data_IF_672496851610
#
_entry.id   IF_672496851610
#
_cell.length_a   1.000
_cell.length_b   1.000
_cell.length_c   1.000
_cell.angle_alpha   90.00
_cell.angle_beta   90.00
_cell.angle_gamma   90.00
#
_symmetry.space_group_name_H-M   'P 1'
#
loop_
_entity.id
_entity.type
_entity.pdbx_description
1 polymer ?
#
# COMPACT_ATOMS: atom_id res chain seq x y z
N UNK A 1 -9.32 1.37 22.93
CA UNK A 1 -10.39 2.42 22.32
C UNK A 1 -9.62 2.43 21.11
N UNK A 2 -10.98 2.25 19.80
CA UNK A 2 -10.36 2.28 18.12
C UNK A 2 -11.38 3.39 17.30
N UNK A 3 -10.69 3.38 16.22
CA UNK A 3 -11.71 4.19 15.87
C UNK A 3 -10.62 5.18 14.48
N UNK A 4 -11.74 6.35 13.64
CA UNK A 4 -10.90 7.29 13.01
C UNK A 4 -10.69 8.85 13.44
N UNK A 5 -9.37 8.85 13.62
CA UNK A 5 -8.82 9.59 14.66
C UNK A 5 -9.56 11.47 14.13
N UNK A 6 -9.74 11.85 12.82
CA UNK A 6 -10.49 12.93 12.41
C UNK A 6 -12.31 12.66 12.86
N UNK A 7 -12.03 11.50 13.13
CA UNK A 7 -13.79 11.71 13.88
C UNK A 7 -13.96 11.73 15.37
N UNK A 8 -12.97 11.89 16.18
CA UNK A 8 -12.95 12.20 17.50
C UNK A 8 -12.74 14.20 18.03
N UNK A 9 -12.75 14.31 18.97
CA UNK A 9 -12.61 16.09 19.31
C UNK A 9 -11.21 15.82 19.91
N UNK A 10 -10.53 17.33 19.53
CA UNK A 10 -9.17 17.43 19.94
C UNK A 10 -9.16 17.41 21.49
N UNK A 11 -10.17 17.73 22.24
CA UNK A 11 -9.96 17.81 23.95
C UNK A 11 -10.00 15.81 24.08
N UNK A 12 -10.49 15.52 23.58
CA UNK A 12 -11.03 13.81 23.50
C UNK A 12 -9.34 12.99 23.69
N UNK A 13 -8.20 13.79 23.04
CA UNK A 13 -7.23 13.10 22.53
C UNK A 13 -6.25 12.40 23.60
N UNK A 14 -6.47 13.31 24.66
CA UNK A 14 -5.41 12.74 25.81
C UNK A 14 -6.19 11.44 26.69
N UNK A 15 -6.95 11.45 26.63
CA UNK A 15 -8.02 10.21 27.32
C UNK A 15 -8.24 9.03 26.74
N UNK A 16 -8.72 9.60 25.00
CA UNK A 16 -8.56 8.32 24.31
C UNK A 16 -6.84 7.95 23.55
N UNK A 17 -6.36 8.39 23.34
CA UNK A 17 -5.13 7.97 22.29
C UNK A 17 -3.96 7.67 23.69
N UNK A 18 -3.95 6.39 24.07
CA UNK A 18 -2.90 5.88 24.90
C UNK A 18 -1.06 5.70 24.06
N UNK A 19 0.04 5.47 24.95
CA UNK A 19 1.00 4.83 24.62
C UNK A 19 1.07 3.12 24.31
N UNK A 20 -0.28 2.45 23.94
CA UNK A 20 -0.33 1.36 23.79
C UNK A 20 -1.12 1.67 22.11
N UNK A 21 -2.06 2.74 21.85
CA UNK A 21 -2.51 3.28 20.98
C UNK A 21 -1.45 3.25 19.54
N UNK A 22 -2.12 1.96 18.15
CA UNK A 22 -1.37 2.17 17.13
C UNK A 22 -2.20 2.92 16.73
N UNK A 23 -1.39 3.82 15.58
CA UNK A 23 -1.82 4.51 14.80
C UNK A 23 -1.75 4.33 13.12
N UNK A 24 -2.58 4.03 12.38
CA UNK A 24 -1.93 3.47 11.09
C UNK A 24 -2.37 4.53 10.15
N UNK A 25 -1.71 5.26 8.77
CA UNK A 25 -1.81 5.73 8.08
C UNK A 25 -1.79 5.03 6.94
N UNK A 26 -3.08 4.96 5.98
CA UNK A 26 -3.22 4.46 4.67
C UNK A 26 -2.21 5.14 3.49
N UNK A 27 -1.52 4.68 2.55
CA UNK A 27 -0.97 5.58 1.87
C UNK A 27 -1.44 4.33 0.51
N UNK A 28 -2.18 5.12 -0.59
CA UNK A 28 -2.12 4.48 -1.57
C UNK A 28 -1.47 5.99 -2.75
N UNK A 29 -2.32 6.05 -4.31
CA UNK A 29 -2.08 6.36 -4.88
C UNK A 29 -3.00 7.22 -6.13
N UNK A 30 -2.55 7.43 -7.21
CA UNK A 30 -3.61 8.33 -8.44
C UNK A 30 -2.81 8.56 -8.99
N UNK A 31 -2.78 7.37 -10.19
CA UNK A 31 -1.82 6.90 -11.26
C UNK A 31 -2.68 5.68 -12.10
N UNK A 32 -2.15 5.78 -13.35
CA UNK A 32 -3.22 4.90 -14.56
C UNK A 32 -2.97 3.58 -14.00
N UNK A 33 -3.90 2.75 -14.61
CA UNK A 33 -3.94 1.36 -14.03
C UNK A 33 -4.07 0.66 -15.87
N UNK A 34 -3.31 0.91 -16.96
CA UNK A 34 -4.21 0.45 -17.91
C UNK A 34 -5.67 0.82 -18.57
N UNK A 35 -6.20 0.53 -19.52
CA UNK A 35 -7.23 1.02 -19.77
C UNK A 35 -8.47 0.61 -19.06
N UNK A 36 -8.03 -0.99 -18.11
CA UNK A 36 -9.54 -0.95 -17.69
C UNK A 36 -10.02 -0.87 -16.04
N UNK A 37 -8.66 -0.60 -15.93
CA UNK A 37 -8.80 0.36 -14.45
C UNK A 37 -9.41 1.77 -13.97
N UNK A 38 -9.41 2.47 -12.85
CA UNK A 38 -9.71 3.61 -12.56
C UNK A 38 -8.34 4.06 -12.23
N UNK A 39 -8.21 5.45 -12.47
CA UNK A 39 -7.19 5.66 -11.38
C UNK A 39 -6.24 5.62 -9.78
N UNK A 40 -7.94 5.07 -9.35
CA UNK A 40 -7.90 5.65 -7.70
C UNK A 40 -7.40 3.89 -7.12
N UNK A 41 -6.87 2.94 -7.70
CA UNK A 41 -6.98 1.50 -7.28
C UNK A 41 -6.33 1.43 -6.21
N UNK A 42 -4.84 2.06 -6.34
CA UNK A 42 -4.18 2.16 -4.70
C UNK A 42 -4.85 2.41 -3.51
N UNK A 43 -5.47 3.70 -3.87
CA UNK A 43 -6.48 4.31 -2.81
C UNK A 43 -7.61 3.70 -2.07
N UNK A 44 -8.44 3.02 -3.07
CA UNK A 44 -9.52 2.45 -2.40
C UNK A 44 -9.06 0.76 -1.74
N UNK A 45 -7.90 0.32 -2.52
CA UNK A 45 -7.59 -0.98 -2.14
C UNK A 45 -6.80 -0.69 -0.16
N UNK A 46 -5.83 0.50 -0.10
CA UNK A 46 -5.41 0.97 1.29
C UNK A 46 -6.73 0.82 1.77
N UNK A 47 -7.57 2.00 1.47
CA UNK A 47 -8.72 2.51 2.12
C UNK A 47 -9.91 1.27 3.17
N UNK A 48 -9.39 0.44 1.85
CA UNK A 48 -10.68 -0.43 2.19
C UNK A 48 -9.93 -1.66 3.43
N UNK A 49 -8.83 -1.83 2.73
CA UNK A 49 -8.23 -2.95 3.66
C UNK A 49 -7.87 -2.28 5.24
N UNK A 50 -7.77 -1.00 5.42
CA UNK A 50 -7.84 -0.44 6.79
C UNK A 50 -8.86 -0.29 7.26
N UNK A 51 -10.27 -0.56 6.54
CA UNK A 51 -11.30 0.01 7.34
C UNK A 51 -11.45 -1.38 8.13
N UNK A 52 -11.27 -2.53 7.03
CA UNK A 52 -11.68 -4.08 6.97
C UNK A 52 -10.52 -4.11 8.30
N UNK A 53 -9.43 -4.14 8.52
CA UNK A 53 -8.65 -3.97 9.73
C UNK A 53 -9.20 -3.63 10.87
N UNK A 54 -9.74 -2.11 11.10
CA UNK A 54 -10.61 -1.54 11.79
C UNK A 54 -11.87 -2.56 12.60
N UNK A 55 -12.63 -2.76 11.63
CA UNK A 55 -13.72 -3.96 12.16
C UNK A 55 -12.87 -5.15 12.66
N UNK A 56 -12.09 -5.68 12.19
CA UNK A 56 -11.53 -7.19 12.43
C UNK A 56 -10.87 -6.71 13.58
N UNK A 57 -9.81 -6.04 14.39
CA UNK A 57 -8.95 -5.99 15.63
C UNK A 57 -9.71 -4.59 16.61
N UNK A 58 -10.31 -3.81 15.62
CA UNK A 58 -10.13 -3.09 16.65
C UNK A 58 -11.06 -2.56 18.06
N UNK A 59 -11.51 -4.36 18.20
CA UNK A 59 -12.12 -4.50 19.82
C UNK A 59 -10.78 -5.27 20.53
N UNK A 60 -9.51 -5.50 19.76
CA UNK A 60 -8.87 -6.42 20.64
C UNK A 60 -7.61 -5.44 20.31
N UNK A 61 -7.30 -4.63 19.74
CA UNK A 61 -6.21 -3.46 19.86
C UNK A 61 -7.10 -2.30 19.39
N UNK A 62 -6.13 -1.20 20.04
CA UNK A 62 -6.14 0.36 20.52
C UNK A 62 -5.77 0.67 18.92
N UNK A 63 -6.78 0.50 17.69
CA UNK A 63 -6.58 1.24 16.45
C UNK A 63 -6.99 2.51 15.96
N UNK A 64 -5.98 3.43 15.23
CA UNK A 64 -6.64 4.42 14.89
C UNK A 64 -6.24 4.78 13.32
N UNK A 65 -7.48 5.02 12.97
CA UNK A 65 -6.86 5.06 11.60
C UNK A 65 -6.64 6.53 11.63
N UNK A 66 -6.05 7.49 10.19
CA UNK A 66 -5.40 8.55 9.71
C UNK A 66 -6.17 8.42 8.66
N UNK A 67 -6.64 9.47 8.03
CA UNK A 67 -7.05 10.54 6.62
C UNK A 67 -6.33 9.09 5.78
N UNK A 68 -6.48 8.59 4.71
CA UNK A 68 -5.88 7.67 3.63
C UNK A 68 -5.00 9.31 2.75
N UNK A 69 -3.74 9.15 2.68
CA UNK A 69 -3.24 9.68 1.59
C UNK A 69 -3.12 9.21 0.38
N UNK A 70 -3.87 9.73 -0.27
CA UNK A 70 -4.55 9.19 -2.00
C UNK A 70 -3.41 9.73 -2.97
N UNK A 71 -2.65 10.80 -2.68
CA UNK A 71 -1.70 11.51 -3.59
C UNK A 71 -0.16 11.14 -2.68
N UNK A 72 0.65 9.78 -3.48
CA UNK A 72 1.70 9.63 -3.29
C UNK A 72 3.04 9.48 -4.22
N UNK A 73 3.97 8.88 -4.48
CA UNK A 73 5.12 9.38 -5.22
C UNK A 73 5.08 8.04 -6.05
N UNK A 74 4.19 8.50 -7.13
CA UNK A 74 4.26 7.58 -8.63
C UNK A 74 4.63 7.81 -9.56
N UNK A 75 6.42 7.58 -9.74
CA UNK A 75 6.88 8.68 -10.75
C UNK A 75 7.11 7.71 -11.57
N UNK A 76 7.11 7.10 -11.84
CA UNK A 76 7.26 5.63 -12.78
C UNK A 76 6.04 5.84 -13.70
N UNK A 77 4.64 6.37 -13.23
CA UNK A 77 3.31 6.68 -13.98
C UNK A 77 3.34 7.73 -14.53
N UNK A 78 4.48 8.94 -14.15
CA UNK A 78 3.86 10.30 -14.41
C UNK A 78 3.95 10.85 -15.95
N UNK A 79 4.62 9.70 -16.85
CA UNK A 79 4.39 10.01 -18.05
C UNK A 79 2.93 9.68 -18.69
N UNK A 80 2.31 9.46 -17.96
CA UNK A 80 0.58 8.69 -18.60
C UNK A 80 -0.49 10.10 -17.70
N UNK A 81 -1.00 10.85 -18.18
CA UNK A 81 -1.62 11.67 -18.39
C UNK A 81 -3.10 11.52 -17.46
N UNK A 82 -3.11 12.31 -15.95
CA UNK A 82 -3.80 12.40 -14.81
C UNK A 82 -3.01 11.53 -13.78
N UNK A 83 -1.96 11.31 -13.97
CA UNK A 83 -1.64 10.66 -12.96
C UNK A 83 -0.79 11.74 -12.02
N UNK A 84 -1.33 11.79 -10.54
CA UNK A 84 -0.79 12.69 -9.48
C UNK A 84 0.37 11.98 -9.11
N UNK A 85 1.44 12.81 -8.78
CA UNK A 85 2.69 12.32 -7.72
C UNK A 85 3.36 13.37 -7.17
N UNK A 86 3.53 13.07 -6.27
CA UNK A 86 4.85 13.92 -5.68
C UNK A 86 6.20 13.71 -5.78
N UNK A 87 7.17 14.52 -5.50
CA UNK A 87 8.83 14.45 -5.39
C UNK A 87 8.63 13.80 -4.44
N UNK A 88 10.39 12.28 -3.81
CA UNK A 88 10.82 11.67 -3.11
C UNK A 88 10.90 12.72 -2.13
N UNK A 89 11.65 14.08 -2.63
CA UNK A 89 11.80 14.97 -1.17
C UNK A 89 10.45 15.05 -0.43
N UNK A 90 9.54 15.70 -1.39
CA UNK A 90 8.17 16.05 -0.99
C UNK A 90 7.30 15.12 0.17
N UNK A 91 7.24 13.86 -0.63
CA UNK A 91 6.78 12.61 0.00
C UNK A 91 7.42 12.63 1.43
N UNK A 92 8.76 12.40 1.34
CA UNK A 92 9.55 12.09 2.81
C UNK A 92 8.71 13.39 3.80
N UNK A 93 8.76 14.70 2.86
CA UNK A 93 8.55 15.79 4.27
C UNK A 93 6.94 15.50 4.66
N UNK A 94 6.23 15.08 4.10
CA UNK A 94 4.74 14.92 4.53
C UNK A 94 4.44 14.10 5.31
N UNK A 95 4.99 12.87 5.21
CA UNK A 95 5.13 11.77 6.28
C UNK A 95 5.90 12.50 7.44
N UNK A 96 6.77 12.97 7.49
CA UNK A 96 7.67 13.36 8.62
C UNK A 96 6.84 14.75 9.53
N UNK A 97 5.72 15.46 8.36
CA UNK A 97 4.92 16.38 8.90
C UNK A 97 4.04 15.50 10.03
N UNK A 98 3.36 14.79 9.00
CA UNK A 98 2.14 13.61 9.81
C UNK A 98 2.59 13.15 11.25
N UNK A 99 3.76 12.60 11.06
CA UNK A 99 4.59 12.11 12.16
C UNK A 99 4.51 12.65 13.52
N UNK A 100 5.55 13.92 12.98
CA UNK A 100 5.31 14.82 13.92
C UNK A 100 3.99 15.37 14.72
N UNK A 101 3.17 15.34 14.23
CA UNK A 101 1.87 15.69 14.68
C UNK A 101 1.81 14.19 15.53
N UNK A 102 1.59 13.18 15.00
CA UNK A 102 1.33 12.18 15.63
C UNK A 102 2.22 11.67 17.36
N UNK A 103 3.69 12.57 17.09
CA UNK A 103 4.57 12.09 18.48
C UNK A 103 3.72 13.55 19.70
N UNK A 104 3.07 14.17 18.96
CA UNK A 104 2.27 15.34 20.04
C UNK A 104 1.22 14.69 21.02
N UNK A 105 0.34 13.05 20.67
CA UNK A 105 -0.23 12.37 21.03
C UNK A 105 0.57 11.07 22.02
N UNK A 106 -0.19 10.36 23.16
CA UNK A 106 0.64 9.55 23.73
C UNK A 106 1.10 8.25 22.83
N UNK A 107 0.89 8.49 21.44
CA UNK A 107 0.49 6.90 20.82
C UNK A 107 2.13 6.87 20.65
N UNK A 108 3.36 5.91 20.50
CA UNK A 108 4.17 5.29 20.29
C UNK A 108 4.46 4.76 19.00
N UNK A 109 3.03 3.90 18.19
CA UNK A 109 2.83 3.04 17.10
C UNK A 109 2.58 3.49 16.01
N UNK A 110 3.62 3.69 15.17
CA UNK A 110 2.88 4.32 13.83
C UNK A 110 3.22 3.62 12.55
N UNK A 111 2.07 2.74 12.01
CA UNK A 111 1.98 1.58 10.48
C UNK A 111 1.99 2.42 9.55
N UNK A 112 2.28 2.45 8.66
CA UNK A 112 2.02 2.82 7.62
C UNK A 112 1.84 1.39 6.40
N UNK A 113 0.39 1.55 5.94
CA UNK A 113 -0.32 0.91 5.28
C UNK A 113 -0.14 1.21 3.27
N UNK A 114 1.38 0.33 2.72
CA UNK A 114 1.04 0.85 1.59
C UNK A 114 0.19 0.29 0.43
N UNK A 115 -0.21 0.82 -0.09
CA UNK A 115 -1.08 0.34 -1.37
C UNK A 115 -0.42 0.28 -2.63
N UNK A 116 0.61 1.67 -2.74
CA UNK A 116 1.40 1.47 -3.71
C UNK A 116 2.70 0.87 -4.15
N UNK A 117 2.72 -0.12 -5.28
CA UNK A 117 4.45 -0.64 -5.40
C UNK A 117 5.48 0.37 -5.35
N UNK A 118 5.59 1.56 -5.51
CA UNK A 118 6.53 2.07 -6.26
C UNK A 118 6.67 3.01 -5.18
N UNK A 119 6.40 2.99 -3.54
CA UNK A 119 6.32 3.80 -2.43
C UNK A 119 7.28 2.84 -1.42
N UNK A 120 7.57 1.23 -1.64
CA UNK A 120 8.24 0.31 -0.65
C UNK A 120 9.29 0.94 -0.14
N UNK A 121 10.74 1.37 -1.54
CA UNK A 121 11.77 1.87 -0.32
C UNK A 121 11.62 3.15 -0.35
N UNK A 122 10.81 3.96 -0.61
CA UNK A 122 10.73 5.39 0.03
C UNK A 122 10.17 5.71 1.40
N UNK A 123 9.10 4.42 1.61
CA UNK A 123 8.54 4.42 2.95
C UNK A 123 9.19 3.90 3.83
N UNK A 124 9.81 2.66 3.44
CA UNK A 124 10.66 2.19 4.50
C UNK A 124 11.70 3.26 5.04
N UNK A 125 12.55 3.92 4.35
CA UNK A 125 13.23 4.92 4.23
C UNK A 125 12.81 5.88 5.37
N UNK A 126 11.70 6.44 5.18
CA UNK A 126 10.80 7.36 5.64
C UNK A 126 11.05 7.01 7.32
N UNK A 127 10.22 5.62 7.13
CA UNK A 127 9.81 4.77 8.48
C UNK A 127 11.01 5.21 9.73
N UNK A 128 12.52 4.65 8.86
CA UNK A 128 13.48 4.81 9.86
C UNK A 128 13.90 6.40 10.32
N UNK A 129 13.98 7.69 9.43
CA UNK A 129 14.02 8.50 9.48
C UNK A 129 12.99 9.33 10.75
N UNK A 130 11.77 8.82 10.66
CA UNK A 130 10.85 9.62 11.72
C UNK A 130 10.94 8.59 12.74
N UNK A 131 11.44 7.45 13.09
CA UNK A 131 11.79 6.78 14.31
C UNK A 131 13.14 7.61 15.00
N UNK A 132 14.11 8.14 14.23
CA UNK A 132 15.02 8.54 14.55
C UNK A 132 14.49 10.33 14.64
N UNK A 133 13.93 10.80 14.56
CA UNK A 133 13.50 12.06 14.56
C UNK A 133 12.43 12.24 15.69
N UNK A 134 11.44 11.54 16.07
CA UNK A 134 10.08 11.69 16.39
C UNK A 134 10.06 10.38 17.84
N UNK A 135 10.76 9.60 17.53
CA UNK A 135 10.67 8.88 18.66
C UNK A 135 9.98 7.36 18.39
N UNK A 136 8.94 7.76 17.56
CA UNK A 136 7.88 6.41 17.45
C UNK A 136 8.73 5.51 16.39
N UNK A 137 7.84 4.19 16.97
CA UNK A 137 7.89 2.66 16.57
C UNK A 137 7.24 2.66 15.13
N UNK A 138 8.00 2.73 14.23
CA UNK A 138 7.80 3.04 12.55
C UNK A 138 7.83 1.28 12.08
N UNK A 139 6.41 1.26 11.18
CA UNK A 139 6.31 0.00 10.69
C UNK A 139 5.52 0.18 9.15
N UNK A 140 6.49 -0.84 8.80
CA UNK A 140 5.72 -0.87 6.71
C UNK A 140 5.05 -2.27 6.49
N UNK A 141 3.79 -2.09 6.27
CA UNK A 141 3.12 -3.36 5.82
C UNK A 141 2.35 -2.87 4.44
N UNK A 142 1.72 -3.65 4.00
CA UNK A 142 1.30 -3.92 2.57
C UNK A 142 0.33 -5.13 2.71
N UNK A 143 -0.96 -4.83 1.77
CA UNK A 143 -1.94 -5.61 1.43
C UNK A 143 -1.53 -6.93 0.46
N UNK A 144 -0.29 -6.24 -0.16
CA UNK A 144 0.46 -7.64 -0.54
C UNK A 144 1.65 -6.69 -1.29
N UNK A 145 2.82 -7.65 -0.69
CA UNK A 145 4.13 -7.20 -1.17
C UNK A 145 4.43 -7.33 -3.06
N UNK A 146 4.71 -6.67 -3.64
CA UNK A 146 5.04 -6.49 -5.29
C UNK A 146 5.62 -7.22 -5.32
N UNK A 147 5.91 -7.68 -6.23
CA UNK A 147 6.76 -8.81 -6.85
C UNK A 147 8.46 -7.97 -6.78
N UNK A 148 8.46 -6.63 -7.01
CA UNK A 148 9.62 -5.41 -7.56
C UNK A 148 10.20 -5.24 -5.79
N UNK A 149 9.51 -6.09 -5.00
CA UNK A 149 9.95 -6.02 -3.38
C UNK A 149 10.22 -7.25 -2.97
N UNK A 150 10.44 -8.13 -3.80
CA UNK A 150 10.42 -9.27 -3.17
C UNK A 150 8.66 -10.10 -2.66
N UNK A 151 7.97 -9.69 -3.17
CA UNK A 151 6.78 -10.48 -2.80
C UNK A 151 6.74 -11.38 -4.28
N UNK A 152 5.26 -12.39 -4.38
CA UNK A 152 4.46 -13.06 -5.24
C UNK A 152 3.94 -12.41 -6.22
N UNK A 153 4.14 -13.60 -7.51
CA UNK A 153 2.97 -12.97 -8.55
C UNK A 153 2.50 -14.18 -9.10
N UNK A 154 1.58 -14.55 -10.08
CA UNK A 154 1.01 -16.09 -10.27
C UNK A 154 1.82 -16.27 -11.32
N UNK A 155 1.98 -17.63 -11.84
CA UNK A 155 2.57 -18.63 -12.49
C UNK A 155 2.65 -18.41 -13.96
N UNK A 156 1.33 -17.63 -14.19
CA UNK A 156 0.62 -17.42 -15.63
C UNK A 156 1.10 -15.68 -15.86
N UNK A 157 1.62 -14.88 -14.68
CA UNK A 157 2.25 -13.99 -15.23
C UNK A 157 3.45 -13.72 -14.99
N UNK A 158 4.70 -15.25 -14.97
CA UNK A 158 5.85 -15.38 -15.11
C UNK A 158 6.27 -14.72 -13.72
N UNK A 159 5.89 -14.46 -12.62
CA UNK A 159 6.24 -13.47 -11.73
C UNK A 159 6.27 -11.99 -12.11
N UNK A 160 5.57 -11.47 -13.00
CA UNK A 160 5.88 -10.23 -13.43
C UNK A 160 4.51 -9.55 -13.72
N UNK A 161 3.48 -9.98 -12.80
CA UNK A 161 2.20 -9.06 -12.35
C UNK A 161 2.38 -7.90 -11.74
N UNK A 162 3.04 -7.04 -11.90
CA UNK A 162 3.32 -5.56 -11.14
C UNK A 162 2.71 -4.30 -11.12
N UNK A 163 1.40 -4.22 -12.18
CA UNK A 163 0.83 -3.45 -12.31
C UNK A 163 -0.48 -3.83 -13.28
N UNK A 164 -1.81 -3.36 -12.90
CA UNK A 164 -3.11 -3.60 -13.37
C UNK A 164 -3.02 -5.12 -13.59
N UNK A 165 -2.65 -5.93 -13.00
CA UNK A 165 -2.13 -7.62 -13.14
C UNK A 165 -3.25 -8.60 -12.77
N UNK A 166 -3.49 -9.59 -12.71
CA UNK A 166 -4.56 -10.31 -12.08
C UNK A 166 -5.38 -9.87 -10.99
N UNK A 167 -3.96 -10.26 -9.82
CA UNK A 167 -4.94 -9.84 -8.31
C UNK A 167 -5.49 -8.55 -8.24
N UNK A 168 -4.74 -7.57 -8.39
CA UNK A 168 -5.17 -6.35 -8.48
C UNK A 168 -6.49 -6.03 -8.82
N UNK A 169 -6.46 -6.44 -10.41
CA UNK A 169 -7.38 -6.74 -11.19
C UNK A 169 -9.30 -7.09 -10.33
N UNK A 170 -8.82 -8.11 -9.85
CA UNK A 170 -9.38 -8.73 -9.23
C UNK A 170 -10.39 -8.27 -7.84
N UNK A 171 -9.23 -7.92 -7.12
CA UNK A 171 -9.21 -6.77 -5.60
C UNK A 171 -10.16 -6.08 -5.77
N UNK A 172 -9.74 -5.18 -6.60
CA UNK A 172 -10.74 -3.70 -7.01
C UNK A 172 -11.65 -4.31 -7.51
N UNK A 173 -11.87 -5.21 -8.42
CA UNK A 173 -13.61 -5.79 -9.00
C UNK A 173 -14.28 -6.05 -7.96
N UNK A 174 -13.99 -6.69 -6.59
CA UNK A 174 -14.38 -6.97 -5.46
C UNK A 174 -14.76 -6.00 -4.72
N UNK A 175 -14.00 -5.10 -4.39
CA UNK A 175 -14.74 -3.99 -3.67
C UNK A 175 -15.29 -2.81 -4.25
N UNK A 176 -15.35 -2.62 -5.47
CA UNK A 176 -15.73 -2.00 -6.23
C UNK A 176 -16.78 -2.17 -7.61
N UNK A 177 -17.34 -3.17 -7.69
CA UNK A 177 -18.27 -3.98 -8.51
C UNK A 177 -18.75 -3.09 -9.61
N UNK A 178 -18.68 -3.37 -10.69
CA UNK A 178 -18.83 -2.90 -12.20
C UNK A 178 -18.04 -1.32 -12.49
N UNK A 179 -17.29 -1.20 -11.27
CA UNK A 179 -15.67 0.23 -12.14
C UNK A 179 -14.88 -0.35 -12.99
N UNK A 180 -14.52 -1.57 -13.14
CA UNK A 180 -13.84 -2.12 -14.19
C UNK A 180 -14.10 -2.71 -15.81
N UNK A 181 -13.27 -2.07 -16.24
CA UNK A 181 -13.96 -2.14 -18.05
C UNK A 181 -13.07 -3.42 -18.40
N UNK A 182 -13.32 -4.76 -18.38
CA UNK A 182 -13.05 -5.91 -18.16
C UNK A 182 -13.16 -6.15 -20.23
N UNK A 183 -13.78 -5.21 -20.97
CA UNK A 183 -13.64 -5.81 -22.30
C UNK A 183 -12.68 -5.07 -22.79
N UNK A 184 -12.30 -4.07 -22.10
CA UNK A 184 -10.53 -3.47 -22.49
C UNK A 184 -9.30 -4.13 -21.41
N UNK A 185 -9.52 -5.00 -20.75
CA UNK A 185 -8.82 -5.97 -20.04
C UNK A 185 -7.68 -6.84 -21.27
N UNK A 186 -6.27 -6.31 -21.00
CA UNK A 186 -5.60 -7.11 -22.02
C UNK A 186 -4.23 -7.61 -21.41
N UNK A 187 -3.70 -8.55 -22.11
CA UNK A 187 -2.24 -8.95 -21.38
C UNK A 187 -1.25 -8.32 -22.10
N UNK A 188 -0.44 -8.38 -21.07
CA UNK A 188 0.81 -7.15 -20.90
C UNK A 188 2.05 -7.68 -20.19
N UNK A 189 1.82 -9.43 -20.02
CA UNK A 189 3.41 -9.62 -19.57
C UNK A 189 5.14 -9.48 -20.47
N UNK A 190 5.81 -8.73 -20.18
CA UNK A 190 7.39 -8.41 -20.09
C UNK A 190 7.63 -10.03 -20.67
N UNK A 191 7.45 -10.32 -21.41
CA UNK A 191 7.89 -12.08 -21.66
C UNK A 191 9.42 -12.38 -21.94
N UNK A 192 9.62 -11.20 -22.53
CA UNK A 192 11.37 -11.09 -23.08
C UNK A 192 12.52 -11.07 -22.05
N UNK A 193 11.86 -10.57 -20.68
CA UNK A 193 12.71 -10.24 -19.50
C UNK A 193 12.94 -11.66 -19.03
N UNK A 194 12.13 -12.57 -19.43
CA UNK A 194 12.63 -14.21 -18.88
C UNK A 194 13.84 -14.88 -19.19
N UNK A 195 14.55 -14.29 -20.37
CA UNK A 195 15.68 -14.35 -20.81
C UNK A 195 16.96 -13.64 -19.65
N UNK A 196 16.70 -12.98 -18.80
CA UNK A 196 17.42 -12.44 -18.61
C UNK A 196 18.45 -13.08 -16.74
N UNK A 197 19.14 -12.93 -16.37
CA UNK A 197 19.76 -14.11 -15.58
C UNK A 197 19.11 -12.91 -14.20
N UNK A 198 20.01 -12.03 -14.28
CA UNK A 198 20.10 -10.79 -13.06
C UNK A 198 19.38 -9.76 -12.96
N UNK A 199 18.41 -8.88 -14.26
CA UNK A 199 17.75 -7.79 -14.23
C UNK A 199 16.48 -8.09 -14.47
N UNK A 200 15.93 -8.80 -13.45
CA UNK A 200 14.61 -8.92 -13.09
C UNK A 200 13.95 -8.23 -12.03
N UNK A 201 12.64 -8.21 -12.22
CA UNK A 201 11.89 -7.73 -10.93
C UNK A 201 12.20 -8.84 -9.84
N UNK A 202 11.79 -8.45 -8.38
CA UNK A 202 12.27 -8.78 -7.16
C UNK A 202 13.94 -9.69 -7.54
N UNK A 203 14.45 -9.49 -8.34
CA UNK A 203 16.11 -10.26 -8.85
C UNK A 203 17.30 -9.58 -8.24
N UNK A 204 18.23 -9.94 -8.16
CA UNK A 204 19.20 -9.29 -7.32
C UNK A 204 19.63 -8.03 -7.72
N UNK A 205 19.45 -8.40 -9.39
CA UNK A 205 19.85 -6.89 -9.68
C UNK A 205 18.60 -5.87 -9.40
N UNK A 206 18.62 -4.87 -9.05
CA UNK A 206 16.87 -4.00 -9.45
C UNK A 206 17.69 -2.61 -10.07
N UNK A 207 16.58 -2.17 -10.58
CA UNK A 207 16.94 -1.40 -12.00
C UNK A 207 16.05 -0.05 -11.46
N UNK A 208 16.18 0.69 -12.40
CA UNK A 208 14.80 2.36 -12.13
C UNK A 208 14.26 1.61 -13.80
N UNK A 209 13.14 1.76 -13.98
CA UNK A 209 12.20 1.73 -14.83
C UNK A 209 10.76 3.06 -14.49
N UNK A 210 10.02 2.91 -16.16
CA UNK A 210 8.84 3.01 -15.44
C UNK A 210 7.97 2.45 -16.67
N UNK A 211 6.39 2.43 -16.33
CA UNK A 211 5.08 1.75 -16.83
C UNK A 211 5.29 1.53 -18.13
N UNK A 212 6.06 2.82 -18.63
CA UNK A 212 6.11 3.33 -19.92
C UNK A 212 7.09 1.99 -20.89
N UNK A 213 8.08 1.65 -20.49
CA UNK A 213 9.00 0.61 -20.70
C UNK A 213 8.82 -0.41 -20.86
N UNK A 214 7.52 -0.96 -20.35
CA UNK A 214 6.58 -2.04 -21.00
C UNK A 214 5.53 -1.57 -21.70
N UNK A 215 5.30 -0.73 -21.99
CA UNK A 215 4.19 -0.55 -23.10
C UNK A 215 3.18 0.87 -22.79
N UNK A 216 2.90 1.64 -23.73
CA UNK A 216 2.37 2.54 -24.16
C UNK A 216 1.03 2.71 -23.59
N UNK A 217 0.45 1.53 -22.68
CA UNK A 217 -0.85 1.50 -21.94
C UNK A 217 -0.50 1.47 -20.24
N UNK A 218 1.04 1.21 -20.07
CA UNK A 218 1.19 1.20 -19.03
C UNK A 218 0.77 0.14 -18.20
N UNK A 219 0.26 -0.50 -18.78
CA UNK A 219 -0.33 -2.10 -17.97
C UNK A 219 1.15 -2.98 -17.86
N UNK A 220 1.24 -3.87 -16.57
CA UNK A 220 2.37 -4.98 -16.37
C UNK A 220 1.43 -5.98 -15.84
N UNK A 221 1.04 -7.06 -16.62
CA UNK A 221 0.73 -8.05 -15.88
C UNK A 221 -0.92 -8.87 -16.63
N UNK A 222 -1.14 -9.47 -16.52
CA UNK A 222 -2.46 -10.27 -17.16
C UNK A 222 -3.33 -10.28 -16.53
N UNK A 223 -4.30 -9.18 -16.91
CA UNK A 223 -6.05 -8.92 -16.10
C UNK A 223 -7.27 -10.12 -16.71
N UNK A 224 -7.03 -10.76 -17.65
CA UNK A 224 -7.72 -11.05 -18.51
C UNK A 224 -8.72 -12.13 -17.78
N UNK A 225 -8.08 -13.16 -16.60
CA UNK A 225 -9.31 -13.66 -15.86
C UNK A 225 -9.63 -12.96 -14.74
N UNK A 226 -9.13 -11.66 -14.64
CA UNK A 226 -9.64 -11.06 -12.94
C UNK A 226 -11.55 -11.00 -12.72
N UNK A 227 -11.54 -12.03 -11.60
CA UNK A 227 -12.86 -11.75 -11.09
C UNK A 227 -12.84 -11.51 -9.41
N UNK A 228 -14.27 -11.26 -9.11
CA UNK A 228 -14.65 -10.81 -7.93
C UNK A 228 -14.56 -11.70 -6.99
N UNK A 229 -14.54 -13.29 -7.43
CA UNK A 229 -14.52 -14.41 -6.20
C UNK A 229 -13.07 -14.26 -5.98
N UNK A 230 -11.94 -14.40 -6.95
CA UNK A 230 -10.60 -14.63 -6.60
C UNK A 230 -10.10 -13.32 -5.71
N UNK A 231 -10.59 -12.10 -6.22
CA UNK A 231 -10.32 -10.51 -5.42
C UNK A 231 -10.84 -10.85 -3.82
N UNK A 232 -12.16 -11.79 -3.62
CA UNK A 232 -12.87 -11.83 -2.42
C UNK A 232 -11.51 -12.80 -1.09
N UNK A 233 -11.24 -13.36 -2.44
CA UNK A 233 -9.98 -14.33 -1.88
C UNK A 233 -9.13 -13.90 -1.18
N UNK A 234 -8.42 -13.25 -2.04
CA UNK A 234 -7.06 -12.41 -1.72
C UNK A 234 -7.38 -11.21 -1.19
N UNK A 235 -8.37 -10.56 -1.08
CA UNK A 235 -8.49 -9.18 0.37
C UNK A 235 -8.72 -9.87 1.47
N UNK A 236 -9.78 -11.04 1.45
CA UNK A 236 -9.80 -11.37 3.25
C UNK A 236 -8.43 -12.28 3.70
N UNK A 237 -8.15 -12.49 2.89
CA UNK A 237 -6.39 -13.20 2.94
C UNK A 237 -5.01 -12.50 3.42
N UNK A 238 -5.41 -11.26 2.66
CA UNK A 238 -4.75 -10.34 3.11
C UNK A 238 -4.92 -9.28 4.42
N UNK A 239 -6.49 -9.40 4.56
CA UNK A 239 -6.39 -8.71 5.92
C UNK A 239 -6.24 -9.30 7.37
N UNK A 240 -6.39 -10.94 7.18
CA UNK A 240 -6.33 -11.93 7.63
C UNK A 240 -4.94 -11.76 8.22
N UNK A 241 -3.85 -11.91 7.37
CA UNK A 241 -2.87 -12.02 7.53
C UNK A 241 -2.13 -10.30 8.22
N UNK A 242 -2.90 -9.18 8.03
CA UNK A 242 -2.14 -7.83 8.50
C UNK A 242 -2.91 -8.03 9.72
N UNK A 243 -4.20 -8.45 10.48
CA UNK A 243 -5.13 -8.29 11.56
C UNK A 243 -3.66 -8.96 12.40
N UNK A 244 -3.05 -10.48 12.08
CA UNK A 244 -1.92 -11.02 13.09
C UNK A 244 -0.85 -10.18 12.96
N UNK A 245 -0.26 -9.46 11.75
CA UNK A 245 0.81 -8.35 12.03
C UNK A 245 0.29 -7.02 12.63
N UNK A 246 -1.14 -6.87 12.88
CA UNK A 246 -1.17 -5.54 13.69
C UNK A 246 -1.15 -6.19 15.07
N UNK A 247 -1.55 -6.76 15.65
CA UNK A 247 -1.50 -8.29 16.59
C UNK A 247 0.08 -8.12 17.18
N UNK A 248 1.25 -8.49 16.60
CA UNK A 248 2.13 -8.37 16.58
C UNK A 248 2.90 -6.91 17.02
N UNK A 249 2.29 -6.11 16.07
CA UNK A 249 3.42 -4.97 16.30
C UNK A 249 2.82 -4.19 17.22
N UNK A 250 1.29 -4.57 17.76
CA UNK A 250 0.44 -3.29 19.40
C UNK A 250 1.71 -4.01 20.55
N UNK A 251 2.29 -5.56 20.43
CA UNK A 251 2.69 -5.89 21.57
C UNK A 251 4.41 -5.49 21.10
N UNK A 252 4.81 -5.17 19.96
CA UNK A 252 6.13 -5.06 19.74
C UNK A 252 7.04 -4.62 20.57
N UNK A 253 8.25 -4.12 21.35
CA UNK A 253 9.01 -3.68 22.15
C UNK A 253 10.56 -4.18 22.00
N UNK A 254 11.18 -2.86 21.73
CA UNK A 254 12.64 -3.62 22.08
C UNK A 254 13.31 -3.76 22.77
N UNK A 255 14.13 -4.70 22.77
CA UNK A 255 14.89 -5.44 24.24
C UNK A 255 15.38 -4.80 24.84
N UNK A 256 15.78 -4.08 26.42
CA UNK A 256 16.46 -3.47 26.48
C UNK A 256 18.05 -4.57 26.89
N UNK A 257 19.34 -3.82 26.30
CA UNK A 257 20.37 -4.43 26.55
C UNK A 257 20.79 -3.53 27.43
#
# INVERSE_FOLDING_TARGET
MSGRLADITGPDIPELISDDSVILLPVGAIEQHGPHLPMSVDTVIAEETSNALLDSVGDEIDLWLLPTLSISKSNEHTWSPGTLSYGSTTMISVLDDIAKCVSTTAARRLVILNGHGGNTSLLITACRDIRVAHGLLTFLVHPSVPPASGGTSTEEEMGMGIHGGLNETSVFSYLRPGEVRMEKAVRRVPEWMTENKWVKFGGKVQFGWTSRDFGSEGLIGDPTDANPKLGKELFESAVDSLADQLREISCFDFQEY
#
